data_IF_446144933627
#
_entry.id   IF_446144933627
#
_cell.length_a   1.000
_cell.length_b   1.000
_cell.length_c   1.000
_cell.angle_alpha   90.00
_cell.angle_beta   90.00
_cell.angle_gamma   90.00
#
_symmetry.space_group_name_H-M   'P 1'
#
loop_
_entity.id
_entity.type
_entity.pdbx_description
1 polymer ?
#
# COMPACT_ATOMS: atom_id res chain seq x y z
N UNK A 1 -11.16 13.72 -14.94
CA UNK A 1 -11.15 12.50 -13.97
C UNK A 1 -11.79 11.89 -13.54
N UNK A 2 -11.74 10.31 -14.02
CA UNK A 2 -13.64 9.82 -14.04
C UNK A 2 -13.13 8.71 -12.40
N UNK A 3 -14.25 9.08 -11.69
CA UNK A 3 -14.49 8.40 -10.43
C UNK A 3 -14.89 6.90 -10.71
N UNK A 4 -14.40 6.35 -11.11
CA UNK A 4 -14.83 4.97 -11.65
C UNK A 4 -14.96 3.83 -10.19
N UNK A 5 -16.49 4.21 -9.37
CA UNK A 5 -17.01 3.20 -8.42
C UNK A 5 -17.06 1.37 -9.00
N UNK A 6 -15.89 1.02 -7.95
CA UNK A 6 -16.08 -0.45 -7.84
C UNK A 6 -16.89 -1.01 -6.94
N UNK A 7 -17.53 -2.18 -7.02
CA UNK A 7 -18.21 -3.06 -5.81
C UNK A 7 -16.84 -4.24 -5.69
N UNK A 8 -16.85 -4.20 -4.49
CA UNK A 8 -16.38 -5.88 -3.80
C UNK A 8 -17.25 -6.21 -2.84
N UNK A 9 -16.82 -7.36 -3.50
CA UNK A 9 -17.77 -8.68 -2.16
C UNK A 9 -16.90 -9.39 -1.41
N UNK A 10 -16.74 -8.83 -0.20
CA UNK A 10 -15.66 -10.05 0.49
C UNK A 10 -16.50 -10.59 1.75
N UNK A 11 -15.34 -11.70 1.89
CA UNK A 11 -15.87 -12.69 3.41
C UNK A 11 -15.20 -12.23 4.36
N UNK A 12 -15.87 -11.86 5.40
CA UNK A 12 -15.62 -11.62 6.95
C UNK A 12 -16.11 -12.21 7.82
N UNK A 13 -15.94 -12.93 9.27
CA UNK A 13 -16.40 -13.41 10.47
C UNK A 13 -17.59 -12.22 10.62
N UNK A 14 -18.89 -13.54 11.05
CA UNK A 14 -19.94 -12.90 11.31
C UNK A 14 -19.88 -12.03 12.44
N UNK A 15 -19.12 -12.40 13.95
CA UNK A 15 -18.53 -11.43 14.61
C UNK A 15 -18.11 -10.11 14.32
N UNK A 16 -17.25 -9.93 13.37
CA UNK A 16 -16.99 -8.84 12.84
C UNK A 16 -17.65 -8.04 11.91
N UNK A 17 -19.06 -8.38 11.22
CA UNK A 17 -20.09 -8.27 10.51
C UNK A 17 -20.87 -7.67 11.61
N UNK A 18 -20.68 -8.17 12.49
CA UNK A 18 -22.01 -7.44 13.85
C UNK A 18 -21.34 -6.58 14.06
N UNK A 19 -20.09 -6.44 14.76
CA UNK A 19 -19.39 -5.18 15.65
C UNK A 19 -20.09 -4.08 14.55
N UNK A 20 -19.22 -4.37 13.31
CA UNK A 20 -19.48 -3.51 12.25
C UNK A 20 -21.29 -2.25 11.67
N UNK A 21 -21.96 -3.65 12.35
CA UNK A 21 -23.08 -2.95 12.19
C UNK A 21 -23.93 -2.45 13.23
N UNK A 22 -23.10 -3.05 14.41
CA UNK A 22 -23.61 -2.14 15.66
C UNK A 22 -22.53 -0.46 15.91
N UNK A 23 -21.47 -0.68 15.30
CA UNK A 23 -20.55 0.61 15.35
C UNK A 23 -20.95 1.33 14.60
N UNK A 24 -20.78 1.29 13.32
CA UNK A 24 -20.93 2.16 12.08
C UNK A 24 -22.90 1.86 11.37
N UNK A 25 -23.59 3.23 11.31
CA UNK A 25 -24.72 2.84 10.51
C UNK A 25 -24.69 2.24 9.25
N UNK A 26 -25.67 1.39 8.90
CA UNK A 26 -25.36 0.02 7.72
C UNK A 26 -25.11 0.96 6.33
N UNK A 27 -25.44 2.36 5.98
CA UNK A 27 -25.37 3.15 4.83
C UNK A 27 -23.97 3.60 4.81
N UNK A 28 -22.96 3.44 5.90
CA UNK A 28 -22.07 4.15 5.80
C UNK A 28 -21.02 2.41 5.82
N UNK A 29 -20.97 1.46 6.08
CA UNK A 29 -19.88 0.25 6.05
C UNK A 29 -19.38 0.44 5.00
N UNK A 30 -19.38 0.36 3.69
CA UNK A 30 -18.72 0.93 2.48
C UNK A 30 -17.68 1.98 2.44
N UNK A 31 -18.20 3.19 3.46
CA UNK A 31 -17.10 3.92 3.88
C UNK A 31 -16.41 3.74 4.87
N UNK A 32 -16.79 3.18 5.86
CA UNK A 32 -16.02 2.80 7.25
C UNK A 32 -14.77 2.03 6.58
N UNK A 33 -14.94 1.04 5.28
CA UNK A 33 -14.04 -0.03 4.89
C UNK A 33 -12.68 0.82 4.34
N UNK A 34 -13.91 1.58 3.13
CA UNK A 34 -12.72 2.55 2.62
C UNK A 34 -12.26 2.85 3.14
N UNK A 35 -12.05 3.95 4.21
CA UNK A 35 -11.35 4.04 5.01
C UNK A 35 -10.44 4.11 5.36
N UNK A 36 -10.80 2.61 6.34
CA UNK A 36 -9.82 1.78 7.02
C UNK A 36 -9.01 0.86 6.01
N UNK A 37 -9.08 0.71 5.18
CA UNK A 37 -8.29 0.12 3.94
C UNK A 37 -7.31 1.06 3.21
N UNK A 38 -7.50 2.56 3.14
CA UNK A 38 -6.99 3.74 2.59
C UNK A 38 -6.21 3.48 3.48
N UNK A 39 -6.26 4.15 5.30
CA UNK A 39 -5.15 4.29 5.99
C UNK A 39 -3.96 3.04 5.88
N UNK A 40 -4.51 1.92 5.96
CA UNK A 40 -3.32 0.67 6.38
C UNK A 40 -2.84 0.72 4.65
N UNK A 41 -3.11 0.79 3.73
CA UNK A 41 -2.48 1.10 2.59
C UNK A 41 -1.71 2.17 2.27
N UNK A 42 -2.27 3.34 2.77
CA UNK A 42 -1.29 4.75 3.21
C UNK A 42 0.15 4.80 3.78
N UNK A 43 -0.08 3.84 5.12
CA UNK A 43 0.83 3.32 5.91
C UNK A 43 2.56 2.55 4.71
N UNK A 44 1.55 1.43 4.48
CA UNK A 44 2.43 0.48 3.53
C UNK A 44 2.97 1.24 2.30
N UNK A 45 2.50 1.98 1.96
CA UNK A 45 3.41 2.70 0.64
C UNK A 45 4.32 3.70 1.40
N UNK A 46 3.87 4.30 2.57
CA UNK A 46 4.91 5.22 3.04
C UNK A 46 6.18 4.58 3.57
N UNK A 47 6.11 3.02 3.77
CA UNK A 47 6.94 2.08 4.17
C UNK A 47 8.04 1.79 3.05
N UNK A 48 7.45 1.44 2.32
CA UNK A 48 8.09 1.26 0.89
C UNK A 48 8.90 2.67 0.72
N UNK A 49 8.67 3.87 0.43
CA UNK A 49 9.17 4.82 0.31
C UNK A 49 10.18 4.94 1.08
N UNK A 50 9.83 4.81 2.41
CA UNK A 50 11.24 4.88 3.34
C UNK A 50 12.38 3.80 2.57
N UNK A 51 11.86 2.78 3.25
CA UNK A 51 12.89 1.49 2.17
C UNK A 51 13.21 1.96 0.83
N UNK A 52 13.11 2.59 0.02
CA UNK A 52 13.71 3.20 -1.03
C UNK A 52 14.47 4.00 -1.08
N UNK A 53 14.04 5.25 0.11
CA UNK A 53 14.76 5.87 0.23
C UNK A 53 16.29 5.64 1.26
N UNK A 54 16.22 4.73 1.96
CA UNK A 54 17.40 4.30 3.03
C UNK A 54 18.29 3.22 1.76
N UNK A 55 17.81 2.90 1.17
CA UNK A 55 18.31 2.22 0.03
C UNK A 55 19.26 3.01 -1.33
N UNK A 56 18.75 4.51 -1.22
CA UNK A 56 19.14 5.40 -2.36
C UNK A 56 20.23 6.33 -1.01
N UNK A 57 20.36 5.76 0.01
CA UNK A 57 21.83 6.78 1.08
C UNK A 57 22.43 5.61 0.73
N UNK A 58 22.72 4.46 0.40
CA UNK A 58 23.17 3.26 0.46
C UNK A 58 24.88 3.56 -0.53
N UNK A 59 25.22 3.79 -0.05
CA UNK A 59 26.73 4.55 -0.62
C UNK A 59 27.68 3.49 -1.43
N UNK A 60 27.94 2.02 -0.47
CA UNK A 60 28.53 1.07 -0.96
C UNK A 60 27.52 0.42 -1.99
N UNK A 61 26.36 0.21 -1.71
CA UNK A 61 25.44 0.25 -2.95
C UNK A 61 25.78 0.16 -4.56
N UNK A 62 25.67 2.11 -4.10
CA UNK A 62 25.94 2.94 -5.44
C UNK A 62 27.50 3.06 -5.80
N UNK A 63 28.63 2.65 -5.11
CA UNK A 63 29.98 2.12 -6.08
C UNK A 63 29.85 0.58 -6.12
N UNK A 64 29.59 -0.52 -5.86
CA UNK A 64 29.09 -1.58 -6.59
C UNK A 64 28.12 -1.36 -8.25
N UNK A 65 27.10 -0.85 -7.93
CA UNK A 65 26.24 -0.28 -9.32
C UNK A 65 27.53 0.05 -10.26
N UNK A 66 28.47 1.12 -9.64
CA UNK A 66 29.35 1.83 -10.80
C UNK A 66 30.28 0.56 -11.78
N UNK A 67 30.43 -0.02 -10.35
CA UNK A 67 31.32 -1.08 -10.92
C UNK A 67 30.49 -2.06 -12.36
N UNK A 68 29.61 -2.15 -11.59
CA UNK A 68 28.87 -2.98 -12.58
C UNK A 68 28.43 -2.46 -13.95
N UNK A 69 27.98 -1.19 -13.76
CA UNK A 69 27.66 -0.45 -15.00
C UNK A 69 28.70 -0.32 -16.32
N UNK A 70 30.24 -0.24 -15.28
CA UNK A 70 31.37 0.03 -16.22
C UNK A 70 31.44 -1.90 -17.19
N UNK A 71 30.93 -2.68 -16.69
CA UNK A 71 31.05 -4.30 -16.84
C UNK A 71 30.10 -4.64 -17.90
N UNK A 72 29.00 -3.52 -17.80
CA UNK A 72 27.53 -3.88 -19.06
C UNK A 72 27.56 -2.61 -20.19
N UNK A 73 28.74 -2.29 -20.52
CA UNK A 73 29.20 -1.50 -22.03
C UNK A 73 28.99 -2.39 -23.17
N UNK A 74 29.24 -3.80 -23.10
CA UNK A 74 29.41 -4.66 -24.28
C UNK A 74 27.74 -5.16 -24.58
N UNK A 75 26.78 -4.83 -24.74
CA UNK A 75 25.86 -5.04 -25.76
C UNK A 75 25.31 -4.34 -26.75
#
# INVERSE_FOLDING_TARGET
>A
MEFTMRTLSITISEDLYDNLKHTVSSRQISKFVSEAVKEKLCKKNEELYQAYLEASQDLEREQELKEWDILNVEA
#
